data_IF_504363822230
#
_entry.id   IF_504363822230
#
_cell.length_a   1.000
_cell.length_b   1.000
_cell.length_c   1.000
_cell.angle_alpha   90.00
_cell.angle_beta   90.00
_cell.angle_gamma   90.00
#
_symmetry.space_group_name_H-M   'P 1'
#
loop_
_entity.id
_entity.type
_entity.pdbx_description
1 polymer ?
#
# COMPACT_ATOMS: atom_id res chain seq x y z
N UNK A 1 7.04 2.48 -1.80
CA UNK A 1 7.24 1.14 -2.01
C UNK A 1 5.70 0.48 -2.21
N UNK A 2 5.38 -1.16 -2.70
CA UNK A 2 4.53 -1.29 -3.11
C UNK A 2 5.05 -2.49 -3.07
N UNK A 3 4.09 -3.18 -1.74
CA UNK A 3 4.17 -4.98 -1.66
C UNK A 3 2.72 -5.84 -1.66
N UNK A 4 2.80 -6.77 -2.67
CA UNK A 4 1.73 -7.86 -2.84
C UNK A 4 1.46 -8.43 -1.74
N UNK A 5 0.80 -9.06 -0.75
CA UNK A 5 0.36 -9.94 0.33
C UNK A 5 0.06 -11.17 -0.71
N UNK A 6 0.87 -12.05 0.19
CA UNK A 6 0.19 -13.48 -0.64
C UNK A 6 -0.38 -14.38 1.31
N UNK A 7 -0.41 -15.29 1.07
CA UNK A 7 -1.21 -16.47 1.95
C UNK A 7 -0.66 -16.83 2.90
N UNK A 8 1.45 -16.68 2.58
CA UNK A 8 2.05 -17.42 3.65
C UNK A 8 2.87 -16.04 4.33
N UNK A 9 2.52 -15.57 5.85
CA UNK A 9 3.47 -14.76 6.53
C UNK A 9 2.83 -13.51 6.76
N UNK A 10 1.59 -13.78 6.27
CA UNK A 10 0.42 -11.63 5.90
C UNK A 10 0.90 -11.02 8.05
N UNK A 11 0.12 -11.67 8.82
CA UNK A 11 0.44 -11.01 10.07
C UNK A 11 1.34 -10.44 10.55
N UNK A 12 2.74 -11.14 11.18
CA UNK A 12 3.82 -11.08 11.37
C UNK A 12 4.69 -10.19 10.64
N UNK A 13 4.89 -10.55 9.61
CA UNK A 13 5.20 -9.78 8.41
C UNK A 13 5.48 -8.36 8.12
N UNK A 14 3.62 -8.13 7.89
CA UNK A 14 2.64 -6.84 8.36
C UNK A 14 3.25 -5.67 9.51
N UNK A 15 3.24 -5.83 10.16
CA UNK A 15 3.91 -4.99 11.49
C UNK A 15 5.21 -5.07 11.27
N UNK A 16 5.90 -5.94 11.37
CA UNK A 16 7.84 -5.52 11.09
C UNK A 16 8.10 -4.64 10.24
N UNK A 17 7.95 -5.08 8.90
CA UNK A 17 7.91 -4.45 8.01
C UNK A 17 7.45 -3.11 7.66
N UNK A 18 6.27 -2.95 7.95
CA UNK A 18 5.71 -1.65 7.91
C UNK A 18 6.23 -0.49 9.10
N UNK A 19 6.90 -0.84 10.12
CA UNK A 19 7.64 -0.11 10.93
C UNK A 19 9.04 0.16 10.77
N UNK A 20 9.66 -0.76 10.21
CA UNK A 20 10.68 -0.60 9.60
C UNK A 20 10.64 0.47 8.28
N UNK A 21 9.86 -0.03 7.72
CA UNK A 21 9.67 1.03 6.26
C UNK A 21 8.85 2.89 6.65
N UNK A 22 8.29 3.28 7.17
CA UNK A 22 7.19 4.15 7.68
C UNK A 22 8.49 5.09 8.71
N UNK A 23 9.93 4.43 9.26
CA UNK A 23 10.85 4.99 9.64
C UNK A 23 11.96 5.56 8.21
N UNK A 24 11.54 4.99 7.38
CA UNK A 24 12.87 5.92 5.84
C UNK A 24 11.87 7.17 5.50
N UNK A 25 12.99 8.28 5.75
CA UNK A 25 12.70 9.46 5.69
C UNK A 25 12.44 9.99 4.63
N UNK A 26 12.52 9.23 3.07
CA UNK A 26 12.41 9.44 1.94
C UNK A 26 11.31 8.71 1.69
N UNK A 27 10.52 8.02 2.22
CA UNK A 27 9.80 7.08 2.00
C UNK A 27 8.21 7.99 2.00
N UNK A 28 7.75 7.85 0.74
CA UNK A 28 6.08 9.29 0.60
C UNK A 28 4.94 8.15 0.52
N UNK A 29 5.11 6.71 0.95
CA UNK A 29 4.13 6.40 0.24
C UNK A 29 4.16 4.52 0.30
N UNK A 30 4.04 4.02 1.26
CA UNK A 30 3.48 2.30 1.60
C UNK A 30 2.27 1.97 0.96
N UNK A 31 2.61 1.16 -0.08
CA UNK A 31 1.24 0.76 -0.18
C UNK A 31 1.22 -1.43 -0.35
N UNK A 32 -0.25 -2.06 0.66
CA UNK A 32 0.14 -3.14 0.42
C UNK A 32 -1.07 -3.45 -0.20
N UNK A 33 -1.05 -4.59 -1.24
CA UNK A 33 -2.31 -4.95 -1.83
C UNK A 33 -2.63 -6.22 -1.87
N UNK A 34 -3.34 -6.97 -1.34
CA UNK A 34 -3.98 -8.74 -1.31
C UNK A 34 -4.11 -9.07 -2.69
N UNK A 35 -3.37 -10.30 -2.51
CA UNK A 35 -3.43 -10.87 -3.99
C UNK A 35 -4.83 -11.54 -4.58
N UNK A 36 -5.60 -12.10 -3.34
CA UNK A 36 -6.82 -12.73 -3.11
C UNK A 36 -7.90 -11.98 -3.24
N UNK A 37 -8.32 -10.68 -3.40
CA UNK A 37 -9.23 -10.19 -3.05
C UNK A 37 -8.77 -8.73 -3.59
N UNK A 38 -10.03 -7.75 -4.18
CA UNK A 38 -9.58 -6.37 -4.73
C UNK A 38 -9.57 -5.19 -3.19
N UNK A 39 -8.39 -5.53 -2.74
CA UNK A 39 -8.28 -4.58 -1.15
C UNK A 39 -6.78 -4.26 -1.31
N UNK A 40 -7.31 -3.21 -0.99
CA UNK A 40 -5.56 -2.47 -0.67
C UNK A 40 -5.22 -2.06 -0.02
N UNK A 41 -4.23 -1.16 0.90
CA UNK A 41 -4.04 -0.22 2.01
C UNK A 41 -3.04 0.57 1.65
N UNK A 42 -2.86 1.28 1.95
CA UNK A 42 -1.73 3.02 1.84
C UNK A 42 -1.70 3.79 2.46
N UNK A 43 -0.42 4.04 3.23
CA UNK A 43 0.06 4.66 4.24
C UNK A 43 0.93 5.81 3.45
N UNK A 44 0.73 6.97 3.61
CA UNK A 44 1.08 8.10 2.71
C UNK A 44 1.73 9.16 3.96
N UNK A 45 2.64 9.80 3.42
CA UNK A 45 3.23 10.78 4.73
C UNK A 45 2.89 11.62 4.12
N UNK A 46 2.52 12.40 5.27
CA UNK A 46 1.40 13.90 5.51
C UNK A 46 2.55 14.54 6.48
N UNK A 47 3.35 15.60 6.40
CA UNK A 47 3.84 16.37 7.21
C UNK A 47 4.64 14.94 8.04
N UNK A 48 4.80 15.36 9.04
CA UNK A 48 5.51 14.68 10.35
C UNK A 48 4.83 13.36 10.45
N UNK A 49 3.74 12.80 10.26
CA UNK A 49 2.81 12.12 10.31
C UNK A 49 3.11 11.19 9.27
N UNK A 50 1.65 10.09 9.37
CA UNK A 50 1.19 9.13 8.07
C UNK A 50 -0.19 8.98 8.35
N UNK A 51 -1.03 9.37 6.94
CA UNK A 51 -2.50 9.02 7.21
C UNK A 51 -2.47 7.66 6.41
N UNK A 52 -3.64 6.82 7.16
CA UNK A 52 -3.48 5.30 6.51
C UNK A 52 -4.96 5.58 5.24
N UNK A 53 -5.19 4.71 4.22
CA UNK A 53 -5.78 4.59 3.60
C UNK A 53 -6.59 3.56 2.89
N UNK A 54 -7.61 2.70 3.04
CA UNK A 54 -8.37 1.39 2.73
C UNK A 54 -8.64 1.52 1.52
N UNK A 55 -8.80 0.60 0.06
CA UNK A 55 -9.49 1.31 -1.02
C UNK A 55 -10.25 -0.34 -1.18
N UNK A 56 -11.24 -0.63 -1.67
CA UNK A 56 -11.32 -1.99 -2.17
C UNK A 56 -12.03 -1.57 -3.90
N UNK A 57 -11.99 -0.27 -4.21
CA UNK A 57 -12.44 0.14 -5.46
C UNK A 57 -11.77 1.59 -6.11
N UNK A 58 -11.79 1.49 -6.99
CA UNK A 58 -11.16 3.14 -7.57
C UNK A 58 -9.59 3.29 -7.38
N UNK A 59 -9.07 4.47 -7.14
CA UNK A 59 -7.59 4.42 -7.45
C UNK A 59 -6.65 5.26 -6.04
N UNK A 60 -5.46 4.69 -5.62
CA UNK A 60 -4.69 5.07 -5.08
C UNK A 60 -3.51 5.91 -5.72
N UNK A 61 -3.22 6.77 -4.58
CA UNK A 61 -2.40 8.20 -4.90
C UNK A 61 -0.96 6.93 -4.56
N UNK A 62 0.28 7.64 -6.04
CA UNK A 62 1.12 7.25 -6.13
C UNK A 62 2.53 8.19 -6.46
N UNK A 63 2.39 9.42 -4.73
CA UNK A 63 3.12 11.03 -5.01
C UNK A 63 4.58 10.71 -5.45
N UNK A 64 5.61 9.65 -5.65
CA UNK A 64 6.99 9.51 -5.96
C UNK A 64 6.62 9.46 -7.73
N UNK A 65 5.72 9.59 -8.09
CA UNK A 65 5.04 9.35 -9.78
C UNK A 65 4.70 10.36 -10.20
N UNK A 66 4.10 10.68 -9.11
CA UNK A 66 2.73 12.33 -9.42
C UNK A 66 1.43 11.36 -10.21
N UNK A 67 1.34 10.36 -9.82
CA UNK A 67 0.37 9.53 -10.67
C UNK A 67 -0.24 8.51 -9.70
N UNK A 68 -1.40 8.05 -10.33
CA UNK A 68 -2.31 6.66 -9.51
C UNK A 68 -2.26 5.85 -9.63
N UNK A 69 -2.75 4.40 -8.87
CA UNK A 69 -3.02 3.23 -9.43
C UNK A 69 -4.50 3.02 -9.37
N UNK A 70 -4.63 2.45 -10.70
CA UNK A 70 -6.25 1.99 -10.16
C UNK A 70 -6.20 0.41 -10.24
N UNK A 71 -7.30 0.51 -9.29
CA UNK A 71 -7.41 -0.86 -8.51
C UNK A 71 -8.31 -1.92 -9.46
N UNK A 72 -9.45 -1.26 -10.46
CA UNK A 72 -9.72 -2.34 -11.97
C UNK A 72 -8.70 -2.74 -12.26
N UNK A 73 -7.72 -1.71 -12.97
CA UNK A 73 -6.37 -2.21 -13.61
C UNK A 73 -5.99 -3.69 -13.11
N UNK A 74 -5.18 -3.27 -11.83
CA UNK A 74 -4.48 -3.95 -10.85
C UNK A 74 -5.26 -5.19 -10.72
N UNK A 75 -6.40 -5.35 -10.41
CA UNK A 75 -7.14 -6.72 -10.36
C UNK A 75 -7.92 -7.47 -11.34
N UNK A 76 -7.79 -7.30 -12.75
CA UNK A 76 -8.27 -7.45 -13.57
C UNK A 76 -7.82 -8.65 -13.76
N UNK A 77 -9.01 -9.67 -14.21
CA UNK A 77 -8.94 -11.41 -14.25
C UNK A 77 -8.62 -11.99 -13.24
N UNK A 78 -8.91 -11.27 -11.80
CA UNK A 78 -9.33 -11.61 -10.62
C UNK A 78 -10.61 -11.99 -10.66
#
# INVERSE_FOLDING_TARGET
>A
MIEVLSDSTEATDRREKLCKYLGLPTLQAYLLLDSRTPRAFGYYREGEGWVYREAEVGTLPLPCLGGHLDLAEVYQGL
#
